data_IF_134068742966
#
_entry.id   IF_134068742966
#
_cell.length_a   1.000
_cell.length_b   1.000
_cell.length_c   1.000
_cell.angle_alpha   90.00
_cell.angle_beta   90.00
_cell.angle_gamma   90.00
#
_symmetry.space_group_name_H-M   'P 1'
#
loop_
_entity.id
_entity.type
_entity.pdbx_description
1 polymer ?
#
# COMPACT_ATOMS: atom_id res chain seq x y z
N UNK A 1 13.49 -32.10 62.37
CA UNK A 1 13.41 -32.63 60.62
C UNK A 1 12.01 -33.52 60.63
N UNK A 2 11.18 -32.53 59.58
CA UNK A 2 10.15 -33.99 59.63
C UNK A 2 10.26 -34.73 58.15
N UNK A 3 10.25 -35.76 58.14
CA UNK A 3 10.18 -36.49 57.55
C UNK A 3 9.00 -37.01 56.47
N UNK A 4 9.16 -36.78 55.47
CA UNK A 4 8.36 -36.32 54.44
C UNK A 4 8.08 -38.28 54.04
N UNK A 5 7.15 -38.94 54.41
CA UNK A 5 6.67 -40.46 54.42
C UNK A 5 5.67 -40.43 53.01
N UNK A 6 5.22 -39.42 52.50
CA UNK A 6 4.54 -39.92 50.64
C UNK A 6 5.37 -39.88 49.93
N UNK A 7 4.99 -40.63 49.06
CA UNK A 7 5.53 -41.48 47.81
C UNK A 7 5.37 -40.40 46.99
N UNK A 8 6.27 -39.38 46.14
CA UNK A 8 6.32 -38.51 44.99
C UNK A 8 5.76 -39.39 43.49
N UNK A 9 4.42 -39.05 43.46
CA UNK A 9 3.75 -39.40 42.43
C UNK A 9 4.12 -38.93 40.67
N UNK A 10 4.84 -38.01 41.29
CA UNK A 10 5.09 -36.61 39.66
C UNK A 10 6.07 -35.34 40.38
N UNK A 11 6.52 -34.77 39.63
CA UNK A 11 7.14 -33.79 39.49
C UNK A 11 6.58 -32.70 39.05
N UNK A 12 5.67 -31.45 39.19
CA UNK A 12 5.62 -30.90 37.59
C UNK A 12 6.04 -29.22 37.89
N UNK A 13 6.79 -29.07 36.72
CA UNK A 13 7.52 -27.77 36.98
C UNK A 13 6.39 -26.57 36.88
N UNK A 14 6.00 -26.38 37.67
CA UNK A 14 5.73 -25.23 38.08
C UNK A 14 6.04 -24.17 36.85
N UNK A 15 5.79 -23.90 35.36
CA UNK A 15 6.02 -23.28 34.94
C UNK A 15 5.42 -21.95 35.50
N UNK A 16 6.28 -21.22 35.70
CA UNK A 16 5.32 -19.25 35.82
C UNK A 16 5.38 -19.43 34.41
N UNK A 17 3.89 -20.02 33.82
CA UNK A 17 3.26 -18.87 32.56
C UNK A 17 3.46 -17.70 33.30
N UNK A 18 4.34 -16.53 33.76
CA UNK A 18 3.85 -15.76 32.82
C UNK A 18 4.08 -15.90 31.73
N UNK A 19 2.15 -15.17 31.45
CA UNK A 19 2.10 -14.83 29.93
C UNK A 19 3.10 -14.26 29.57
N UNK A 20 4.16 -13.94 28.89
CA UNK A 20 4.95 -13.45 28.14
C UNK A 20 4.20 -12.87 27.21
N UNK A 21 3.49 -11.55 27.68
CA UNK A 21 2.76 -10.85 27.34
C UNK A 21 3.55 -9.97 25.52
N UNK A 22 3.42 -10.50 24.19
CA UNK A 22 3.76 -10.35 23.20
C UNK A 22 4.43 -8.97 23.59
N UNK A 23 5.42 -8.33 23.40
CA UNK A 23 6.51 -7.36 22.99
C UNK A 23 5.78 -6.70 21.91
N UNK A 24 5.39 -5.47 21.99
CA UNK A 24 5.02 -4.64 21.11
C UNK A 24 5.92 -4.57 20.02
N UNK A 25 5.39 -4.35 18.90
CA UNK A 25 6.85 -4.41 18.01
C UNK A 25 5.69 -3.53 16.72
N UNK A 26 6.45 -2.61 16.86
CA UNK A 26 5.61 -1.63 15.75
C UNK A 26 6.70 -2.06 14.33
N UNK A 27 5.24 -2.05 13.27
CA UNK A 27 5.73 -2.40 12.13
C UNK A 27 6.25 -1.08 11.71
N UNK A 28 5.90 0.36 11.54
CA UNK A 28 6.09 1.16 11.29
C UNK A 28 7.45 1.85 11.25
N UNK A 29 8.36 1.15 12.40
CA UNK A 29 9.83 1.65 12.69
C UNK A 29 10.63 0.03 12.83
N UNK A 30 10.09 -1.22 12.55
CA UNK A 30 10.39 -2.15 12.60
C UNK A 30 11.46 -2.06 11.11
N UNK A 31 12.55 -2.38 11.12
CA UNK A 31 13.92 -2.35 10.26
C UNK A 31 13.93 -3.78 9.29
N UNK A 32 14.51 -2.98 8.00
CA UNK A 32 13.79 -3.85 6.81
C UNK A 32 15.20 -3.68 6.36
N UNK A 33 16.05 -5.43 6.59
CA UNK A 33 17.63 -5.04 6.42
C UNK A 33 17.63 -5.46 4.60
N UNK A 34 16.63 -5.97 4.16
CA UNK A 34 16.52 -6.09 2.68
C UNK A 34 15.50 -6.38 2.03
N UNK A 35 15.57 -6.09 1.14
CA UNK A 35 14.26 -6.10 0.18
C UNK A 35 14.20 -7.34 -0.29
N UNK A 36 12.85 -8.11 0.01
CA UNK A 36 12.62 -9.35 -0.06
C UNK A 36 12.53 -10.02 -1.55
N UNK A 37 12.60 -10.91 -1.88
CA UNK A 37 12.75 -11.52 -3.19
C UNK A 37 11.25 -11.37 -3.89
N UNK A 38 11.33 -11.12 -5.45
CA UNK A 38 9.82 -11.39 -6.16
C UNK A 38 9.62 -9.83 -6.55
N UNK A 39 7.90 -9.87 -6.73
CA UNK A 39 7.20 -8.70 -7.03
C UNK A 39 6.61 -8.33 -5.62
N UNK A 40 6.99 -6.55 -5.55
CA UNK A 40 6.33 -5.73 -4.93
C UNK A 40 5.19 -5.14 -5.24
N UNK A 41 3.82 -4.78 -4.65
CA UNK A 41 3.28 -3.51 -5.15
C UNK A 41 3.88 -2.46 -5.33
N UNK A 42 3.69 -1.77 -6.25
CA UNK A 42 4.11 -1.03 -6.36
C UNK A 42 3.48 0.56 -7.09
N UNK A 43 3.31 1.74 -6.55
CA UNK A 43 2.70 2.86 -7.55
C UNK A 43 3.30 3.92 -8.36
N UNK A 44 3.03 3.71 -9.60
CA UNK A 44 3.75 4.81 -10.56
C UNK A 44 3.17 5.43 -10.87
N UNK A 45 3.79 7.32 -10.64
CA UNK A 45 3.08 8.68 -10.83
C UNK A 45 4.04 8.94 -11.63
N UNK A 46 3.16 10.01 -12.50
CA UNK A 46 3.70 11.29 -13.33
C UNK A 46 3.45 12.55 -12.08
N UNK A 47 4.44 13.17 -12.11
CA UNK A 47 4.98 14.41 -11.00
C UNK A 47 5.45 15.21 -12.62
N UNK A 48 4.86 16.35 -12.59
CA UNK A 48 5.09 17.74 -13.32
C UNK A 48 5.77 18.73 -12.66
N UNK A 49 6.68 19.30 -12.80
CA UNK A 49 7.03 20.80 -12.32
C UNK A 49 8.22 21.73 -13.28
N UNK A 50 8.22 22.55 -12.95
CA UNK A 50 9.13 23.88 -13.63
C UNK A 50 10.19 24.43 -13.28
N UNK A 51 11.02 24.40 -13.39
CA UNK A 51 12.31 24.96 -13.63
C UNK A 51 12.56 26.39 -14.52
N UNK A 52 13.67 26.82 -13.97
CA UNK A 52 13.87 28.21 -15.50
C UNK A 52 14.49 27.78 -16.31
N UNK A 53 14.73 25.83 -16.84
CA UNK A 53 15.15 25.70 -17.78
C UNK A 53 14.33 25.06 -18.73
N UNK A 54 13.00 24.79 -17.59
CA UNK A 54 11.45 24.58 -18.43
C UNK A 54 10.80 23.71 -17.83
N UNK A 55 9.86 22.85 -18.48
CA UNK A 55 8.84 21.95 -17.81
C UNK A 55 9.55 20.70 -18.05
N UNK A 56 9.42 20.08 -17.07
CA UNK A 56 10.07 18.36 -16.66
C UNK A 56 8.81 18.07 -16.06
N UNK A 57 8.40 16.69 -16.82
CA UNK A 57 7.55 15.26 -16.59
C UNK A 57 8.41 14.12 -16.40
N UNK A 58 8.38 13.66 -14.92
CA UNK A 58 9.38 12.33 -14.42
C UNK A 58 8.15 11.37 -13.88
N UNK A 59 8.32 9.72 -14.30
CA UNK A 59 8.03 9.35 -13.35
C UNK A 59 8.67 9.14 -12.36
N UNK A 60 7.84 8.45 -11.15
CA UNK A 60 8.40 7.88 -9.45
C UNK A 60 7.80 7.09 -9.80
N UNK A 61 8.28 5.74 -9.19
CA UNK A 61 7.57 4.17 -8.67
C UNK A 61 7.98 4.61 -7.03
N UNK A 62 6.92 3.68 -6.48
CA UNK A 62 7.02 3.48 -4.44
C UNK A 62 6.77 2.24 -4.55
N UNK A 63 7.41 1.38 -4.16
CA UNK A 63 7.40 -0.39 -4.52
C UNK A 63 7.01 -0.35 -2.53
N UNK A 64 5.71 -1.09 -2.36
CA UNK A 64 5.50 -1.10 -0.93
C UNK A 64 5.40 -2.87 -0.49
N UNK A 65 5.38 -3.08 0.86
CA UNK A 65 5.85 -4.33 1.48
C UNK A 65 4.78 -4.21 2.65
N UNK A 66 3.70 -5.42 2.67
CA UNK A 66 3.26 -5.40 4.02
C UNK A 66 4.16 -6.03 5.02
N UNK A 67 4.28 -5.18 6.43
CA UNK A 67 5.49 -5.52 7.60
C UNK A 67 4.54 -6.27 8.45
N UNK A 68 4.87 -6.96 9.57
CA UNK A 68 3.80 -7.37 10.13
C UNK A 68 4.83 -7.05 11.56
N UNK A 69 3.87 -7.00 12.64
CA UNK A 69 4.10 -6.53 14.01
C UNK A 69 3.36 -6.76 14.70
N UNK A 70 3.47 -6.51 16.15
CA UNK A 70 2.67 -6.43 17.23
C UNK A 70 2.06 -5.02 17.99
N UNK A 71 0.82 -5.28 17.88
CA UNK A 71 0.27 -3.62 18.75
C UNK A 71 -0.64 -4.04 19.72
N UNK A 72 -0.64 -3.72 20.77
CA UNK A 72 -1.45 -3.70 21.96
C UNK A 72 -1.91 -5.85 22.19
N UNK A 73 -0.50 -6.38 22.10
CA UNK A 73 -0.63 -7.53 21.87
C UNK A 73 -1.33 -9.12 20.58
N UNK A 74 -1.95 -7.86 20.16
CA UNK A 74 -2.37 -8.55 18.83
C UNK A 74 -1.29 -7.98 17.31
N UNK A 75 -1.07 -8.94 16.67
CA UNK A 75 -0.69 -9.01 15.61
C UNK A 75 -1.27 -7.84 14.15
N UNK A 76 -0.50 -7.35 14.02
CA UNK A 76 -1.03 -6.11 13.52
C UNK A 76 0.34 -5.84 12.10
N UNK A 77 -0.08 -5.50 11.00
CA UNK A 77 0.41 -5.52 9.73
C UNK A 77 0.11 -4.30 9.19
N UNK A 78 1.29 -3.64 8.59
CA UNK A 78 1.41 -2.38 7.78
C UNK A 78 1.71 -2.34 6.51
N UNK A 79 1.09 -2.05 5.74
CA UNK A 79 1.37 -1.72 3.84
C UNK A 79 2.94 -0.39 4.15
N UNK A 80 4.13 -0.41 4.09
CA UNK A 80 5.01 0.10 4.54
C UNK A 80 6.08 0.93 3.01
N UNK A 81 5.93 1.85 2.90
CA UNK A 81 6.63 2.51 1.42
C UNK A 81 8.09 1.78 1.60
N UNK A 82 9.16 1.25 0.82
CA UNK A 82 10.40 0.85 1.43
C UNK A 82 11.46 0.87 0.13
N UNK A 83 10.97 1.66 -1.16
CA UNK A 83 11.41 1.96 -2.22
C UNK A 83 10.58 2.70 -3.04
N UNK A 84 11.74 3.81 -3.63
CA UNK A 84 11.94 5.27 -3.96
C UNK A 84 12.67 4.74 -5.56
N UNK A 85 12.04 5.12 -6.59
CA UNK A 85 12.65 5.37 -7.82
C UNK A 85 12.63 6.23 -8.84
N UNK A 86 13.44 6.61 -9.55
CA UNK A 86 13.24 7.79 -10.49
C UNK A 86 14.08 6.75 -11.77
N UNK A 87 12.82 6.63 -13.00
CA UNK A 87 13.41 5.95 -14.13
C UNK A 87 14.29 6.61 -14.91
N UNK A 88 14.55 7.61 -15.04
CA UNK A 88 14.95 8.74 -15.79
C UNK A 88 16.86 9.23 -15.81
N UNK A 89 17.43 8.46 -16.79
CA UNK A 89 18.86 8.84 -16.50
C UNK A 89 19.43 10.59 -16.84
N UNK A 90 18.46 11.57 -16.52
CA UNK A 90 18.70 12.89 -15.98
C UNK A 90 19.12 13.06 -14.62
N UNK A 91 20.10 13.27 -13.95
CA UNK A 91 20.71 13.43 -13.21
C UNK A 91 21.06 12.76 -11.82
N UNK A 92 22.54 12.03 -12.37
CA UNK A 92 23.07 11.04 -11.16
C UNK A 92 22.79 11.56 -9.42
N UNK A 93 22.32 12.34 -9.50
CA UNK A 93 21.97 13.18 -7.79
C UNK A 93 20.83 12.72 -7.27
N UNK A 94 19.77 12.73 -8.30
CA UNK A 94 18.09 12.04 -7.69
C UNK A 94 18.10 10.67 -7.81
N UNK A 95 18.70 10.30 -8.08
CA UNK A 95 18.91 8.65 -8.35
C UNK A 95 19.61 7.78 -6.80
N UNK A 96 20.70 9.00 -6.67
CA UNK A 96 21.55 8.68 -5.27
C UNK A 96 20.83 9.62 -4.26
N UNK A 97 19.73 10.04 -3.91
CA UNK A 97 18.78 10.70 -3.32
C UNK A 97 17.59 9.64 -3.19
N UNK A 98 17.06 9.13 -4.38
CA UNK A 98 16.02 7.92 -4.37
C UNK A 98 16.57 7.08 -3.40
N UNK A 99 17.97 5.89 -3.87
CA UNK A 99 18.38 5.37 -2.88
C UNK A 99 18.60 5.45 -1.69
N UNK A 100 19.55 6.51 -1.08
CA UNK A 100 19.22 7.14 0.23
C UNK A 100 17.91 6.96 1.06
N UNK A 101 17.00 7.85 0.50
CA UNK A 101 15.52 7.76 0.50
C UNK A 101 15.15 6.19 0.94
N UNK A 102 14.83 5.44 0.00
CA UNK A 102 14.91 3.45 -0.06
C UNK A 102 15.31 3.49 0.95
N UNK A 103 16.55 3.37 1.61
CA UNK A 103 17.77 3.36 2.83
C UNK A 103 16.38 3.39 3.77
N UNK A 104 16.19 4.60 4.18
CA UNK A 104 15.42 5.61 5.51
C UNK A 104 14.42 4.98 4.98
N UNK A 105 13.65 5.04 3.94
CA UNK A 105 12.42 4.07 4.08
C UNK A 105 12.51 2.38 4.86
N UNK A 106 13.21 1.29 4.44
CA UNK A 106 13.68 0.55 5.26
C UNK A 106 13.78 0.72 6.74
N UNK A 107 14.53 1.60 7.18
CA UNK A 107 14.50 2.16 8.48
C UNK A 107 13.82 2.43 9.25
N UNK A 108 12.26 2.85 8.61
CA UNK A 108 11.02 3.31 9.32
C UNK A 108 11.41 4.87 9.36
N UNK A 109 11.95 5.42 8.49
CA UNK A 109 12.06 6.96 8.59
C UNK A 109 11.71 7.60 7.14
N UNK A 110 10.97 7.45 7.20
CA UNK A 110 10.18 7.94 5.80
C UNK A 110 9.71 9.47 5.83
N UNK A 111 9.11 9.90 6.51
CA UNK A 111 8.36 11.49 6.99
C UNK A 111 9.85 12.19 7.38
N UNK A 112 10.58 11.73 8.15
CA UNK A 112 11.56 12.38 8.15
C UNK A 112 12.73 12.92 7.08
N UNK A 113 12.93 11.72 6.55
CA UNK A 113 13.76 12.06 5.30
C UNK A 113 13.47 13.05 4.38
N UNK A 114 11.66 12.85 3.88
CA UNK A 114 10.89 13.78 3.07
C UNK A 114 11.12 15.22 3.47
N UNK A 115 10.58 15.50 4.80
CA UNK A 115 11.13 16.43 5.57
C UNK A 115 12.62 17.03 5.55
N UNK A 116 13.39 16.51 5.49
CA UNK A 116 14.62 16.74 5.46
C UNK A 116 14.67 17.13 3.56
N UNK A 117 14.61 16.27 2.74
CA UNK A 117 14.51 16.82 1.71
C UNK A 117 13.91 17.55 1.28
N UNK A 118 12.73 17.97 1.58
CA UNK A 118 12.33 19.55 1.18
C UNK A 118 12.60 20.76 1.91
N UNK A 119 13.95 20.64 2.59
CA UNK A 119 14.85 21.76 2.61
C UNK A 119 15.85 21.75 1.93
N UNK A 120 16.10 21.00 0.90
CA UNK A 120 17.34 20.69 0.24
C UNK A 120 17.44 22.39 -0.77
N UNK A 121 18.32 23.14 -0.79
CA UNK A 121 18.57 24.51 -1.29
C UNK A 121 19.20 24.21 -2.64
N UNK A 122 18.77 24.99 -3.96
CA UNK A 122 20.14 24.60 -4.65
C UNK A 122 20.40 26.29 -5.35
N UNK A 123 21.22 26.83 -6.37
CA UNK A 123 21.45 28.23 -6.89
C UNK A 123 20.78 28.49 -8.31
N UNK A 124 19.99 27.32 -8.98
CA UNK A 124 19.13 27.83 -9.98
C UNK A 124 17.76 28.24 -10.06
N UNK A 125 17.57 28.69 -8.99
CA UNK A 125 16.27 29.48 -8.62
C UNK A 125 15.32 28.29 -8.19
N UNK A 126 13.74 28.82 -7.93
CA UNK A 126 12.64 28.57 -7.67
C UNK A 126 11.68 26.68 -8.61
N UNK A 127 11.93 26.09 -8.28
CA UNK A 127 10.98 25.25 -8.63
C UNK A 127 9.43 25.51 -8.28
N UNK A 128 8.57 25.50 -9.72
CA UNK A 128 7.16 25.29 -8.96
C UNK A 128 6.67 24.48 -9.35
N UNK A 129 6.21 23.54 -8.22
CA UNK A 129 5.44 22.42 -8.53
C UNK A 129 4.07 22.32 -7.28
N UNK A 130 3.35 21.53 -7.99
CA UNK A 130 1.75 21.41 -7.41
C UNK A 130 0.87 23.22 -7.22
N UNK A 131 0.20 23.22 -6.37
CA UNK A 131 -1.06 23.85 -6.01
C UNK A 131 -1.32 23.79 -4.61
N UNK A 132 -1.30 25.05 -3.57
CA UNK A 132 -2.07 24.69 -2.45
C UNK A 132 -3.43 24.90 -2.37
N UNK A 133 -4.29 24.89 -1.49
CA UNK A 133 -5.38 24.77 -1.51
C UNK A 133 -6.71 25.62 -2.16
N UNK A 134 -6.04 27.06 -2.17
CA UNK A 134 -6.51 28.00 -3.29
C UNK A 134 -6.52 28.03 -4.43
N UNK A 135 -5.63 26.87 -5.19
CA UNK A 135 -5.21 26.56 -6.55
C UNK A 135 -4.32 27.59 -7.06
N UNK A 136 -3.47 28.08 -5.95
CA UNK A 136 -2.15 29.02 -6.60
C UNK A 136 -0.74 28.05 -6.22
N UNK A 137 -0.08 28.34 -7.13
CA UNK A 137 1.09 27.53 -7.57
C UNK A 137 1.90 27.37 -6.57
N UNK A 138 2.61 26.44 -5.78
CA UNK A 138 3.97 26.27 -4.84
C UNK A 138 5.32 26.44 -5.48
N UNK A 139 5.98 26.74 -5.08
CA UNK A 139 7.26 26.78 -5.16
C UNK A 139 8.53 26.44 -3.73
N UNK A 140 8.88 25.61 -4.65
CA UNK A 140 10.31 25.01 -3.78
C UNK A 140 11.74 25.47 -4.29
N UNK A 141 12.56 25.21 -3.14
CA UNK A 141 13.76 25.73 -3.37
C UNK A 141 14.60 25.27 -4.34
N UNK A 142 14.10 23.95 -4.72
CA UNK A 142 15.36 22.87 -5.36
C UNK A 142 14.33 21.89 -6.11
N UNK A 143 14.89 21.02 -7.00
CA UNK A 143 14.26 20.26 -8.27
C UNK A 143 13.91 18.77 -7.01
N UNK A 144 14.67 18.73 -5.92
CA UNK A 144 15.08 17.85 -4.69
C UNK A 144 13.79 18.17 -3.72
N UNK A 145 13.29 19.33 -3.41
CA UNK A 145 12.49 19.75 -2.43
C UNK A 145 11.19 19.47 -3.24
N UNK A 146 10.88 19.83 -4.24
CA UNK A 146 9.75 19.57 -5.37
C UNK A 146 9.20 18.08 -5.57
N UNK A 147 10.52 17.01 -5.51
CA UNK A 147 9.91 15.97 -5.89
C UNK A 147 9.64 15.50 -4.87
N UNK A 148 10.08 15.48 -3.34
CA UNK A 148 9.85 15.35 -1.87
C UNK A 148 8.54 15.39 -1.21
N UNK A 149 8.24 16.69 -1.89
CA UNK A 149 7.11 17.71 -1.80
C UNK A 149 6.03 16.26 -2.47
N UNK A 150 5.71 16.28 -3.42
CA UNK A 150 5.21 15.04 -4.38
C UNK A 150 5.33 14.03 -3.77
N UNK A 151 6.24 12.99 -3.56
CA UNK A 151 6.13 12.21 -2.84
C UNK A 151 5.90 11.73 -1.75
N UNK A 152 5.05 13.23 -0.58
CA UNK A 152 4.40 13.52 0.48
C UNK A 152 3.24 13.22 -0.08
N UNK A 153 2.60 14.07 -1.05
CA UNK A 153 1.38 13.92 -1.36
C UNK A 153 0.94 12.42 -1.99
N UNK A 154 1.88 12.01 -2.32
CA UNK A 154 1.61 10.00 -3.17
C UNK A 154 1.44 9.60 -2.00
N UNK A 155 2.01 9.61 -0.86
CA UNK A 155 1.85 8.93 0.07
C UNK A 155 0.52 9.26 1.56
N UNK A 156 0.44 10.80 1.12
CA UNK A 156 -0.41 11.09 2.08
C UNK A 156 -2.07 10.47 1.51
N UNK A 157 -2.14 11.03 -0.20
CA UNK A 157 -3.15 10.45 -0.87
C UNK A 157 -3.33 8.84 -0.40
N UNK A 158 -2.52 7.94 -0.23
CA UNK A 158 -2.17 6.47 -0.30
C UNK A 158 -2.91 6.39 1.60
N UNK A 159 -2.87 7.58 2.48
CA UNK A 159 -3.01 7.31 3.92
C UNK A 159 -2.17 7.01 4.91
N UNK A 160 -0.77 7.08 4.51
CA UNK A 160 0.73 6.65 4.79
C UNK A 160 1.34 7.72 5.88
N UNK A 161 1.06 8.99 4.83
CA UNK A 161 1.00 10.16 5.81
C UNK A 161 0.07 11.05 5.97
N UNK A 162 -0.13 11.90 6.63
CA UNK A 162 -0.72 13.40 7.34
C UNK A 162 -0.92 14.22 6.02
N UNK A 163 -1.77 14.97 5.66
CA UNK A 163 -1.14 16.67 5.07
C UNK A 163 -0.10 17.14 5.26
N UNK A 164 0.41 17.21 6.49
CA UNK A 164 1.59 18.16 6.61
C UNK A 164 3.27 17.36 6.34
N UNK A 165 2.49 16.16 6.30
CA UNK A 165 3.91 15.01 6.15
C UNK A 165 4.39 14.12 7.15
N UNK A 166 3.26 14.45 8.25
CA UNK A 166 3.79 13.45 9.41
C UNK A 166 3.19 12.27 9.07
N UNK A 167 3.71 10.95 10.14
CA UNK A 167 3.58 9.54 10.06
C UNK A 167 2.05 9.83 10.79
N UNK A 168 0.49 8.73 9.93
CA UNK A 168 -0.21 8.76 10.14
C UNK A 168 0.16 7.53 11.90
N UNK A 169 -0.93 7.77 12.72
CA UNK A 169 -0.24 6.79 13.98
C UNK A 169 -0.74 5.81 13.67
N UNK A 170 0.00 4.54 14.20
CA UNK A 170 -0.03 3.61 13.61
C UNK A 170 -2.24 2.71 13.81
N UNK A 171 -2.89 3.22 15.22
CA UNK A 171 -4.28 2.81 14.85
C UNK A 171 -4.86 3.08 13.89
N UNK A 172 -4.73 4.20 12.79
CA UNK A 172 -5.07 4.83 12.02
C UNK A 172 -4.87 3.92 10.45
N UNK A 173 -3.62 2.90 11.01
CA UNK A 173 -2.94 2.17 9.64
C UNK A 173 -3.69 1.17 10.27
N UNK A 174 -4.05 0.61 11.00
CA UNK A 174 -4.74 -0.61 11.80
C UNK A 174 -6.35 -0.59 11.31
N UNK A 175 -6.69 -0.01 10.76
CA UNK A 175 -7.77 0.53 10.73
C UNK A 175 -8.54 -1.27 10.25
N UNK A 176 -9.61 -2.00 10.92
CA UNK A 176 -9.87 -3.19 10.42
C UNK A 176 -10.59 -3.41 9.36
N UNK A 177 -8.87 -4.58 8.49
CA UNK A 177 -9.53 -5.17 7.49
C UNK A 177 -10.99 -5.25 7.82
N UNK A 178 -12.09 -5.28 6.59
CA UNK A 178 -13.53 -6.29 7.16
C UNK A 178 -12.82 -7.63 7.35
N UNK A 179 -13.47 -8.03 8.41
CA UNK A 179 -13.07 -8.99 9.08
C UNK A 179 -13.56 -9.99 8.63
N UNK A 180 -13.11 -11.31 7.85
CA UNK A 180 -13.16 -12.43 6.76
C UNK A 180 -14.45 -12.71 7.15
N UNK A 181 -14.87 -13.00 8.24
CA UNK A 181 -16.24 -13.43 8.65
C UNK A 181 -17.46 -13.01 8.73
N UNK A 182 -17.65 -11.37 7.48
CA UNK A 182 -18.78 -11.13 6.47
C UNK A 182 -18.81 -10.89 5.21
N UNK A 183 -17.81 -11.55 4.59
CA UNK A 183 -18.43 -11.92 2.66
C UNK A 183 -18.97 -13.12 2.91
N UNK A 184 -20.40 -12.99 3.21
CA UNK A 184 -21.68 -13.72 2.82
C UNK A 184 -21.60 -14.32 1.89
N UNK A 185 -21.02 -15.77 1.76
CA UNK A 185 -20.89 -16.44 0.36
C UNK A 185 -22.30 -15.67 -0.63
N UNK A 186 -23.23 -15.61 -0.65
CA UNK A 186 -24.75 -16.02 -0.47
C UNK A 186 -24.70 -13.87 -1.89
N UNK A 187 -24.02 -12.89 -1.19
CA UNK A 187 -23.97 -11.86 -2.26
C UNK A 187 -23.45 -11.68 -3.57
N UNK A 188 -21.92 -12.73 -3.24
CA UNK A 188 -21.43 -11.56 -4.84
C UNK A 188 -21.86 -13.60 -5.65
N UNK A 189 -22.43 -14.29 -5.53
CA UNK A 189 -23.06 -15.13 -6.41
C UNK A 189 -23.99 -14.28 -7.15
N UNK A 190 -24.95 -14.14 -6.34
CA UNK A 190 -26.11 -13.28 -7.16
C UNK A 190 -26.03 -12.31 -7.89
N UNK A 191 -24.79 -11.14 -7.18
CA UNK A 191 -24.10 -9.97 -8.13
C UNK A 191 -23.80 -10.24 -9.32
N UNK A 192 -23.22 -10.97 -9.94
CA UNK A 192 -22.24 -12.44 -10.96
C UNK A 192 -23.67 -12.42 -12.06
N UNK A 193 -24.58 -12.94 -11.66
CA UNK A 193 -25.62 -13.71 -12.87
C UNK A 193 -26.87 -12.64 -12.87
N UNK A 194 -26.63 -11.32 -12.41
CA UNK A 194 -27.78 -10.65 -12.58
C UNK A 194 -27.35 -9.28 -13.54
N UNK A 195 -26.33 -9.51 -14.01
CA UNK A 195 -25.66 -7.97 -14.88
C UNK A 195 -25.33 -8.36 -16.37
N UNK A 196 -26.15 -9.55 -16.85
CA UNK A 196 -25.78 -9.42 -18.40
C UNK A 196 -27.03 -9.07 -18.96
N UNK A 197 -27.55 -7.88 -19.39
CA UNK A 197 -28.59 -7.84 -19.98
C UNK A 197 -28.81 -9.18 -21.41
N UNK A 198 -29.96 -9.33 -21.40
CA UNK A 198 -30.62 -10.18 -22.63
C UNK A 198 -30.56 -9.85 -23.94
N UNK A 199 -29.61 -10.35 -24.32
CA UNK A 199 -28.87 -9.55 -25.95
C UNK A 199 -30.98 -10.31 -27.14
N UNK A 200 -31.86 -10.98 -26.24
CA UNK A 200 -32.52 -11.04 -27.11
C UNK A 200 -32.97 -12.50 -27.31
N UNK A 201 -34.23 -12.94 -27.41
CA UNK A 201 -35.24 -14.19 -27.40
C UNK A 201 -34.35 -15.71 -28.11
N UNK A 202 -34.54 -16.39 -27.58
CA UNK A 202 -34.26 -17.75 -28.49
C UNK A 202 -35.37 -17.93 -29.67
N UNK A 203 -35.10 -18.29 -30.75
CA UNK A 203 -35.66 -18.74 -31.79
C UNK A 203 -36.17 -20.20 -31.59
N UNK A 204 -35.93 -20.80 -30.95
CA UNK A 204 -36.27 -22.18 -30.43
C UNK A 204 -36.94 -22.56 -29.80
N UNK A 205 -36.84 -21.95 -28.28
CA UNK A 205 -37.75 -22.27 -26.65
C UNK A 205 -37.89 -20.41 -26.81
N UNK A 206 -38.08 -19.58 -27.12
CA UNK A 206 -38.37 -18.35 -26.42
C UNK A 206 -37.59 -18.04 -25.29
N UNK A 207 -36.83 -18.83 -24.74
CA UNK A 207 -36.19 -18.53 -23.40
C UNK A 207 -35.14 -17.00 -23.86
N UNK A 208 -34.73 -16.37 -22.75
CA UNK A 208 -33.53 -15.18 -22.96
C UNK A 208 -31.89 -15.80 -23.34
N UNK A 209 -31.54 -15.10 -24.35
CA UNK A 209 -29.96 -15.38 -24.58
C UNK A 209 -29.41 -14.08 -24.16
N UNK A 210 -28.15 -14.64 -24.12
CA UNK A 210 -27.28 -14.10 -23.09
C UNK A 210 -25.52 -13.84 -23.57
N UNK A 211 -25.32 -13.23 -23.66
CA UNK A 211 -23.69 -13.51 -24.78
C UNK A 211 -22.57 -14.24 -23.54
N UNK A 212 -21.92 -15.35 -23.80
CA UNK A 212 -21.42 -16.12 -23.52
C UNK A 212 -20.03 -16.24 -24.52
N UNK A 213 -19.07 -15.85 -24.23
CA UNK A 213 -17.85 -16.36 -25.17
C UNK A 213 -18.39 -15.20 -26.30
N UNK A 214 -18.70 -13.68 -26.39
CA UNK A 214 -18.79 -13.34 -27.51
C UNK A 214 -20.09 -13.62 -28.29
N UNK A 215 -21.00 -15.19 -28.18
CA UNK A 215 -21.97 -15.63 -28.63
C UNK A 215 -23.53 -15.56 -28.11
N UNK A 216 -24.32 -14.97 -28.63
CA UNK A 216 -25.97 -15.46 -28.25
C UNK A 216 -26.23 -16.56 -28.08
N UNK A 217 -25.75 -17.44 -26.69
CA UNK A 217 -26.40 -18.52 -26.47
C UNK A 217 -27.84 -18.81 -25.19
N UNK A 218 -28.40 -19.68 -25.70
CA UNK A 218 -29.57 -19.63 -24.51
C UNK A 218 -29.32 -20.24 -23.70
N UNK A 219 -29.59 -19.87 -22.30
CA UNK A 219 -29.41 -19.92 -20.73
C UNK A 219 -30.99 -21.00 -20.56
N UNK A 220 -32.12 -21.25 -20.87
CA UNK A 220 -32.93 -22.16 -20.51
C UNK A 220 -32.08 -22.98 -20.83
N UNK A 221 -31.14 -23.70 -21.79
CA UNK A 221 -30.75 -24.89 -21.89
C UNK A 221 -31.11 -25.59 -23.21
N UNK A 222 -31.89 -25.70 -24.02
CA UNK A 222 -32.11 -25.88 -25.19
C UNK A 222 -31.19 -26.00 -26.38
N UNK A 223 -29.91 -25.67 -25.86
CA UNK A 223 -28.43 -25.79 -26.84
C UNK A 223 -28.11 -24.70 -27.82
N UNK A 224 -29.42 -23.97 -27.95
CA UNK A 224 -29.29 -23.03 -28.97
C UNK A 224 -27.91 -21.92 -29.29
N UNK A 225 -27.17 -21.93 -29.88
CA UNK A 225 -26.51 -20.53 -29.77
C UNK A 225 -25.91 -20.04 -31.67
N UNK A 226 -25.81 -18.95 -31.45
CA UNK A 226 -25.91 -18.24 -32.82
C UNK A 226 -25.08 -18.60 -33.66
N UNK A 227 -23.62 -18.97 -32.94
CA UNK A 227 -22.17 -18.80 -33.55
C UNK A 227 -22.00 -19.96 -33.57
N UNK A 228 -22.73 -21.73 -33.51
CA UNK A 228 -22.38 -22.98 -33.65
C UNK A 228 -23.26 -23.62 -35.05
#
# INVERSE_FOLDING_TARGET
MKEIKQKIVGVRLKSDEQELALQDVNPLTLRIDRRPNGSLDAVSEKIEYSTTEGKKKVYVLISFLPVDGIHNGLPATVERPIEFFYPVDQGQWIGATMRSLSLAARGGYVPQALADLRKVVWDKGPVRCGKNAHGKPLYHDSEVAAIAWSLQQILHRRGFLAEDGSQVPLESLLWPQPSPEKVVESDLVTAIEASSPAVGTCPECNGDLKLMDGCPTCVEGCGYSKCG
#
